data_IF_798571443015
#
_entry.id   IF_798571443015
#
_cell.length_a   1.000
_cell.length_b   1.000
_cell.length_c   1.000
_cell.angle_alpha   90.00
_cell.angle_beta   90.00
_cell.angle_gamma   90.00
#
_symmetry.space_group_name_H-M   'P 1'
#
loop_
_entity.id
_entity.type
_entity.pdbx_description
1 polymer ?
#
# COMPACT_ATOMS: atom_id res chain seq x y z
N UNK A 1 -34.51 69.79 -0.75
CA UNK A 1 -35.65 69.83 1.04
C UNK A 1 -36.08 68.38 0.79
N UNK A 2 -36.44 67.88 1.88
CA UNK A 2 -37.26 67.18 2.72
C UNK A 2 -37.36 65.72 1.78
N UNK A 3 -37.15 63.73 1.59
CA UNK A 3 -37.62 63.37 3.27
C UNK A 3 -39.26 63.26 2.89
N UNK A 4 -39.89 61.97 2.67
CA UNK A 4 -39.01 60.74 3.26
C UNK A 4 -40.42 59.42 3.22
N UNK A 5 -40.02 58.31 2.51
CA UNK A 5 -40.68 57.44 3.10
C UNK A 5 -41.95 56.85 3.51
N UNK A 6 -43.02 55.81 2.64
CA UNK A 6 -42.84 54.91 1.83
C UNK A 6 -44.39 54.50 1.15
N UNK A 7 -44.83 53.19 0.64
CA UNK A 7 -44.68 52.13 1.90
C UNK A 7 -45.39 50.78 0.51
N UNK A 8 -45.19 49.74 0.77
CA UNK A 8 -45.75 48.49 0.97
C UNK A 8 -46.84 48.14 -0.12
N UNK A 9 -46.49 47.06 -0.66
CA UNK A 9 -47.42 45.56 -1.27
C UNK A 9 -46.92 44.94 -2.16
N UNK A 10 -47.27 43.09 -2.46
CA UNK A 10 -46.83 41.99 -2.97
C UNK A 10 -47.26 42.46 -4.56
N UNK A 11 -46.72 41.85 -5.38
CA UNK A 11 -46.44 40.50 -5.39
C UNK A 11 -45.58 39.47 -6.38
N UNK A 12 -45.65 38.01 -6.57
CA UNK A 12 -44.89 36.88 -7.24
C UNK A 12 -44.10 37.35 -8.62
N UNK A 13 -42.58 36.54 -8.37
CA UNK A 13 -42.52 35.73 -9.34
C UNK A 13 -41.18 34.85 -8.89
N UNK A 14 -41.06 34.11 -9.38
CA UNK A 14 -40.19 32.49 -8.49
C UNK A 14 -39.34 32.26 -9.82
N UNK A 15 -37.90 32.48 -9.82
CA UNK A 15 -37.01 31.23 -10.26
C UNK A 15 -35.72 30.81 -9.46
N UNK A 16 -34.92 30.00 -9.57
CA UNK A 16 -34.08 29.61 -8.85
C UNK A 16 -32.60 29.73 -8.97
N UNK A 17 -31.38 29.93 -7.99
CA UNK A 17 -30.17 29.90 -7.76
C UNK A 17 -30.27 28.41 -6.83
N UNK A 18 -29.47 27.63 -7.47
CA UNK A 18 -28.84 26.36 -6.63
C UNK A 18 -27.81 26.90 -6.14
N UNK A 19 -27.80 26.65 -4.89
CA UNK A 19 -26.08 27.05 -4.19
C UNK A 19 -25.29 26.42 -4.48
N UNK A 20 -24.09 26.48 -4.72
CA UNK A 20 -22.51 25.36 -4.45
C UNK A 20 -22.61 25.16 -3.11
N UNK A 21 -23.02 23.99 -2.82
CA UNK A 21 -22.77 23.59 -1.07
C UNK A 21 -21.29 23.31 -1.23
N UNK A 22 -20.60 24.22 -0.04
CA UNK A 22 -19.53 23.78 0.10
C UNK A 22 -19.04 22.65 1.65
N UNK A 23 -18.43 22.10 0.45
CA UNK A 23 -18.05 20.97 1.98
C UNK A 23 -16.99 21.69 3.01
N UNK A 24 -17.64 21.76 4.38
CA UNK A 24 -17.33 22.24 5.01
C UNK A 24 -16.44 21.36 6.11
N UNK A 25 -15.08 21.34 6.23
CA UNK A 25 -14.31 20.68 7.41
C UNK A 25 -14.75 20.82 9.04
N UNK A 26 -14.78 19.50 9.56
CA UNK A 26 -15.24 19.89 11.00
C UNK A 26 -14.40 21.27 12.10
N UNK A 27 -14.84 21.71 12.42
CA UNK A 27 -13.75 23.22 13.48
C UNK A 27 -14.75 24.37 13.91
N UNK A 28 -15.37 24.71 13.06
CA UNK A 28 -16.50 26.15 12.80
C UNK A 28 -17.37 25.85 13.91
N UNK A 29 -17.25 25.69 15.42
CA UNK A 29 -17.51 26.14 16.48
C UNK A 29 -19.59 26.25 16.42
N UNK A 30 -20.38 25.76 15.44
CA UNK A 30 -21.66 26.46 15.68
C UNK A 30 -22.56 25.10 16.22
N UNK A 31 -23.76 25.48 16.76
CA UNK A 31 -24.94 24.16 17.36
C UNK A 31 -24.86 23.27 15.96
N UNK A 32 -25.26 22.48 16.51
CA UNK A 32 -25.42 20.93 15.47
C UNK A 32 -26.76 21.00 14.75
N UNK A 33 -27.35 20.85 13.38
CA UNK A 33 -28.42 20.45 13.49
C UNK A 33 -29.42 19.26 13.26
N UNK A 34 -30.00 19.22 13.63
CA UNK A 34 -31.24 18.10 13.88
C UNK A 34 -31.46 17.16 12.63
N UNK A 35 -31.29 16.57 13.02
CA UNK A 35 -31.78 14.77 11.93
C UNK A 35 -32.69 14.34 11.56
N UNK A 36 -33.64 14.17 10.35
CA UNK A 36 -34.49 13.98 9.83
C UNK A 36 -34.68 12.54 10.56
N UNK A 37 -36.02 12.14 10.72
CA UNK A 37 -37.06 10.91 10.86
C UNK A 37 -36.23 9.48 9.70
N UNK A 38 -35.83 8.23 9.78
CA UNK A 38 -35.91 6.94 9.33
C UNK A 38 -36.92 6.95 8.56
N UNK A 39 -36.91 6.39 7.27
CA UNK A 39 -37.87 5.88 6.54
C UNK A 39 -38.63 4.47 6.98
N UNK A 40 -39.87 4.05 6.43
CA UNK A 40 -40.07 2.42 6.71
C UNK A 40 -39.15 1.62 6.50
N UNK A 41 -39.08 0.49 7.74
CA UNK A 41 -38.11 -0.53 6.78
C UNK A 41 -38.68 -1.99 6.14
N UNK A 42 -38.14 -2.24 5.36
CA UNK A 42 -38.23 -2.95 4.11
C UNK A 42 -38.39 -4.69 4.68
N UNK A 43 -39.96 -5.31 4.64
CA UNK A 43 -40.05 -6.61 5.53
C UNK A 43 -39.47 -7.45 5.06
N UNK A 44 -38.98 -8.75 6.01
CA UNK A 44 -38.22 -9.90 5.65
C UNK A 44 -38.66 -11.01 4.77
N UNK A 45 -38.24 -11.19 3.49
CA UNK A 45 -37.92 -11.82 2.69
C UNK A 45 -38.66 -11.41 1.53
N UNK A 46 -38.71 -10.69 1.34
CA UNK A 46 -38.38 -9.37 -0.27
C UNK A 46 -37.17 -10.46 -1.19
N UNK A 47 -38.00 -10.75 -2.52
CA UNK A 47 -36.79 -11.27 -3.51
C UNK A 47 -35.51 -10.00 -3.96
N UNK A 48 -34.35 -10.57 -3.88
CA UNK A 48 -33.63 -9.47 -4.15
C UNK A 48 -33.73 -9.31 -5.51
N UNK A 49 -33.38 -8.20 -6.31
CA UNK A 49 -33.50 -7.87 -7.45
C UNK A 49 -32.56 -8.89 -8.20
N UNK A 50 -32.98 -9.45 -9.73
CA UNK A 50 -32.44 -9.52 -10.80
C UNK A 50 -30.83 -9.35 -10.73
N UNK A 51 -29.86 -10.53 -11.19
CA UNK A 51 -28.75 -10.14 -11.88
C UNK A 51 -29.21 -9.64 -13.34
N UNK A 52 -28.03 -8.55 -13.84
CA UNK A 52 -28.62 -7.80 -15.12
C UNK A 52 -28.02 -8.91 -16.36
N UNK A 53 -29.09 -9.20 -17.65
CA UNK A 53 -28.68 -10.20 -18.60
C UNK A 53 -27.73 -10.14 -19.57
N UNK A 54 -27.01 -9.57 -19.44
CA UNK A 54 -25.47 -9.23 -19.93
C UNK A 54 -24.37 -8.94 -19.68
N UNK A 55 -22.94 -9.18 -20.47
CA UNK A 55 -21.83 -9.47 -19.94
C UNK A 55 -21.61 -7.82 -20.03
N UNK A 56 -20.99 -7.23 -18.80
CA UNK A 56 -20.62 -6.08 -18.19
C UNK A 56 -19.10 -5.83 -19.24
N UNK A 57 -19.19 -4.75 -20.02
CA UNK A 57 -17.52 -4.54 -20.51
C UNK A 57 -17.72 -3.52 -19.77
N UNK A 58 -16.09 -3.00 -18.82
CA UNK A 58 -15.73 -2.42 -17.90
C UNK A 58 -16.06 -2.50 -16.45
N UNK A 59 -15.98 -3.33 -16.03
CA UNK A 59 -16.85 -3.72 -14.54
C UNK A 59 -16.08 -2.60 -13.49
N UNK A 60 -15.33 -1.64 -13.77
CA UNK A 60 -14.58 -0.66 -13.02
C UNK A 60 -14.42 0.62 -13.21
N UNK A 61 -15.62 1.52 -13.66
CA UNK A 61 -15.97 2.87 -14.77
C UNK A 61 -14.84 3.78 -14.63
N UNK A 62 -13.82 3.43 -14.91
CA UNK A 62 -13.32 4.53 -15.80
C UNK A 62 -13.52 5.12 -17.07
N UNK A 63 -13.94 5.74 -17.46
CA UNK A 63 -14.72 6.84 -18.69
C UNK A 63 -13.51 6.67 -19.84
N UNK A 64 -13.39 6.33 -20.79
CA UNK A 64 -12.34 6.58 -21.72
C UNK A 64 -12.68 8.03 -22.11
N UNK A 65 -11.71 9.19 -22.27
CA UNK A 65 -12.19 10.44 -23.41
C UNK A 65 -11.73 10.28 -24.47
N UNK A 66 -12.47 10.48 -24.92
CA UNK A 66 -12.33 10.22 -27.13
C UNK A 66 -11.49 11.61 -27.36
N UNK A 67 -10.19 11.50 -28.40
CA UNK A 67 -9.65 12.88 -28.25
C UNK A 67 -10.33 13.65 -29.67
N UNK A 68 -10.77 13.07 -30.19
CA UNK A 68 -11.57 13.44 -31.80
C UNK A 68 -12.74 14.45 -31.70
N UNK A 69 -13.24 15.51 -30.76
CA UNK A 69 -14.43 16.22 -31.18
C UNK A 69 -15.25 16.33 -31.17
N UNK A 70 -16.46 17.52 -31.75
CA UNK A 70 -15.93 18.50 -31.93
C UNK A 70 -16.41 19.97 -31.04
N UNK A 71 -15.86 20.61 -31.41
CA UNK A 71 -16.96 22.41 -31.08
C UNK A 71 -17.66 22.64 -31.46
N UNK A 72 -18.63 23.23 -31.41
CA UNK A 72 -19.56 23.76 -31.90
C UNK A 72 -20.04 25.11 -31.04
N UNK A 73 -20.29 26.56 -31.51
CA UNK A 73 -20.42 27.92 -30.79
C UNK A 73 -21.23 28.59 -31.73
N UNK A 74 -22.08 29.25 -30.54
CA UNK A 74 -23.61 29.67 -30.72
C UNK A 74 -23.48 31.34 -31.70
N UNK A 75 -24.06 31.03 -32.43
CA UNK A 75 -24.88 32.14 -33.45
C UNK A 75 -24.75 33.60 -32.79
N UNK A 76 -24.56 34.31 -34.16
CA UNK A 76 -24.93 35.72 -34.20
C UNK A 76 -24.86 36.11 -36.08
N UNK A 77 -25.37 37.04 -36.27
CA UNK A 77 -26.50 36.79 -37.61
C UNK A 77 -26.26 37.80 -39.17
N UNK A 78 -26.20 37.21 -40.24
CA UNK A 78 -26.47 37.51 -40.95
C UNK A 78 -26.24 38.98 -41.92
N UNK A 79 -25.82 38.56 -43.29
CA UNK A 79 -26.15 39.58 -44.61
C UNK A 79 -24.95 39.35 -45.75
N UNK A 80 -25.54 40.00 -46.45
CA UNK A 80 -25.10 38.78 -47.65
C UNK A 80 -24.52 39.76 -49.18
N UNK A 81 -23.97 39.21 -50.37
CA UNK A 81 -23.63 39.79 -51.38
C UNK A 81 -21.79 40.39 -51.51
N UNK A 82 -21.45 40.23 -52.21
CA UNK A 82 -21.46 40.79 -53.88
C UNK A 82 -19.79 39.42 -55.08
N UNK A 83 -20.36 39.04 -56.25
CA UNK A 83 -19.27 38.86 -57.25
C UNK A 83 -18.14 38.48 -57.24
N UNK A 84 -18.25 37.82 -58.41
CA UNK A 84 -17.30 36.58 -59.30
C UNK A 84 -16.11 37.68 -59.99
N UNK A 85 -15.17 37.18 -60.75
CA UNK A 85 -14.87 35.44 -61.35
C UNK A 85 -13.65 35.68 -61.37
N UNK A 86 -13.06 33.99 -61.80
CA UNK A 86 -12.08 33.43 -62.76
C UNK A 86 -10.75 32.91 -61.79
N UNK A 87 -9.69 32.55 -62.37
CA UNK A 87 -10.06 31.46 -63.58
C UNK A 87 -9.22 30.32 -63.48
N UNK A 88 -10.09 29.32 -64.80
CA UNK A 88 -9.36 28.00 -64.43
C UNK A 88 -7.86 28.07 -65.75
N UNK A 89 -7.19 26.91 -66.15
CA UNK A 89 -6.89 25.48 -65.78
C UNK A 89 -5.36 24.96 -66.29
N UNK A 90 -5.16 23.85 -65.17
CA UNK A 90 -4.48 22.54 -66.13
C UNK A 90 -4.50 21.79 -65.31
N UNK A 91 -4.56 20.19 -66.71
CA UNK A 91 -4.86 18.86 -66.20
C UNK A 91 -3.86 17.93 -65.58
N UNK A 92 -4.68 16.98 -64.92
CA UNK A 92 -3.58 16.09 -65.04
C UNK A 92 -4.35 14.89 -64.09
N UNK A 93 -4.76 14.03 -65.12
CA UNK A 93 -5.75 12.58 -64.82
C UNK A 93 -4.69 11.36 -64.67
N UNK A 94 -4.51 10.49 -63.41
CA UNK A 94 -4.38 9.25 -63.06
C UNK A 94 -4.97 8.90 -61.91
N UNK A 95 -6.08 7.30 -62.61
CA UNK A 95 -7.17 6.81 -61.73
C UNK A 95 -6.25 5.17 -61.13
N UNK A 96 -5.97 5.32 -60.19
CA UNK A 96 -5.81 4.00 -59.28
C UNK A 96 -6.28 3.68 -58.32
N UNK A 97 -6.98 3.02 -57.94
CA UNK A 97 -7.69 1.98 -56.98
C UNK A 97 -6.90 1.23 -56.17
N UNK A 98 -7.11 1.29 -54.85
CA UNK A 98 -6.32 -0.02 -53.90
C UNK A 98 -6.71 -0.92 -54.00
N UNK A 99 -5.39 -2.25 -54.08
CA UNK A 99 -6.10 -3.95 -54.37
C UNK A 99 -6.40 -4.47 -52.91
N UNK A 100 -7.73 -4.90 -52.79
CA UNK A 100 -7.75 -5.89 -51.62
C UNK A 100 -6.90 -6.93 -52.11
N UNK A 101 -6.91 -7.76 -50.65
CA UNK A 101 -6.01 -8.93 -50.19
C UNK A 101 -6.26 -9.24 -49.05
N UNK A 102 -8.02 -9.56 -49.23
CA UNK A 102 -8.30 -11.02 -48.40
C UNK A 102 -6.84 -12.31 -47.69
N UNK A 103 -6.62 -12.57 -46.74
CA UNK A 103 -6.11 -13.59 -46.39
C UNK A 103 -7.03 -14.33 -45.42
N UNK A 104 -6.77 -15.93 -46.13
CA UNK A 104 -7.77 -16.24 -44.65
C UNK A 104 -6.69 -16.68 -43.27
N UNK A 105 -7.87 -17.35 -42.49
CA UNK A 105 -7.05 -17.77 -41.39
C UNK A 105 -7.22 -19.44 -41.09
N UNK A 106 -6.06 -20.42 -40.89
CA UNK A 106 -5.96 -21.59 -40.59
C UNK A 106 -6.22 -21.90 -39.02
N UNK A 107 -7.29 -22.39 -38.21
CA UNK A 107 -7.29 -22.62 -37.52
C UNK A 107 -7.06 -24.41 -37.26
N UNK A 108 -5.84 -24.37 -36.55
CA UNK A 108 -5.48 -26.35 -36.03
C UNK A 108 -5.15 -26.44 -34.67
N UNK A 109 -6.35 -27.43 -34.13
CA UNK A 109 -6.07 -28.11 -32.87
C UNK A 109 -6.57 -28.99 -32.33
N UNK A 110 -6.16 -30.21 -31.85
CA UNK A 110 -5.03 -31.06 -31.46
C UNK A 110 -5.28 -32.43 -32.08
N UNK A 111 -3.88 -33.34 -32.13
CA UNK A 111 -4.14 -34.99 -31.62
C UNK A 111 -4.36 -35.08 -30.54
N UNK A 112 -4.67 -36.23 -29.79
CA UNK A 112 -4.78 -36.99 -28.82
C UNK A 112 -3.99 -37.95 -28.34
N UNK A 113 -3.82 -38.90 -27.38
CA UNK A 113 -3.51 -40.02 -26.85
C UNK A 113 -2.03 -40.28 -27.34
N UNK A 114 -0.90 -41.56 -26.54
CA UNK A 114 -1.69 -42.24 -25.49
C UNK A 114 -0.76 -42.49 -24.41
N UNK A 115 -0.97 -43.25 -23.44
CA UNK A 115 -0.66 -43.54 -22.12
C UNK A 115 1.15 -43.99 -22.27
N UNK A 116 1.53 -43.61 -21.00
CA UNK A 116 2.73 -44.19 -20.55
C UNK A 116 2.76 -44.13 -18.98
N UNK A 117 1.95 -45.18 -17.88
CA UNK A 117 2.87 -45.05 -16.61
C UNK A 117 3.14 -46.85 -16.25
N UNK A 118 3.53 -47.09 -14.97
CA UNK A 118 5.09 -47.68 -15.37
C UNK A 118 4.55 -49.42 -15.12
N UNK A 119 5.82 -49.58 -15.51
CA UNK A 119 6.39 -51.67 -14.70
C UNK A 119 7.33 -51.19 -13.80
N UNK A 120 7.39 -52.36 -13.22
CA UNK A 120 7.94 -52.29 -11.77
C UNK A 120 9.19 -53.13 -12.17
N UNK A 121 10.29 -53.50 -11.02
CA UNK A 121 10.72 -54.78 -10.07
C UNK A 121 10.39 -54.48 -8.65
N UNK A 122 10.52 -55.44 -7.78
CA UNK A 122 10.54 -55.42 -6.37
C UNK A 122 11.65 -55.52 -5.76
N UNK A 123 12.31 -55.34 -4.19
CA UNK A 123 12.68 -56.13 -2.83
C UNK A 123 13.80 -56.87 -2.97
N UNK A 124 14.81 -56.14 -2.06
CA UNK A 124 15.00 -57.12 -1.32
C UNK A 124 15.29 -56.69 0.04
N UNK A 125 15.05 -57.49 1.06
CA UNK A 125 15.12 -57.00 2.67
C UNK A 125 16.68 -57.01 3.03
N UNK A 126 16.33 -56.65 4.10
CA UNK A 126 16.36 -57.31 5.46
C UNK A 126 17.12 -55.97 6.58
N UNK A 127 16.38 -55.27 8.07
CA UNK A 127 16.70 -55.29 8.70
C UNK A 127 17.16 -56.13 9.95
N UNK A 128 18.22 -55.67 10.90
CA UNK A 128 18.61 -56.81 12.01
C UNK A 128 18.86 -55.56 13.17
N UNK A 129 17.73 -56.21 14.21
CA UNK A 129 17.66 -55.97 15.56
C UNK A 129 19.04 -56.75 16.55
N UNK A 130 19.59 -56.19 17.10
CA UNK A 130 19.12 -57.09 18.89
C UNK A 130 19.48 -55.83 19.87
N UNK A 131 19.49 -56.63 21.18
CA UNK A 131 19.42 -55.97 22.14
C UNK A 131 18.73 -56.86 23.33
N UNK A 132 19.12 -57.46 24.65
CA UNK A 132 19.26 -56.41 25.76
C UNK A 132 20.27 -57.00 26.34
N UNK A 133 20.30 -56.32 27.80
CA UNK A 133 21.64 -56.37 29.15
C UNK A 133 21.95 -55.20 29.89
N UNK A 134 21.26 -54.64 30.80
CA UNK A 134 20.57 -54.96 31.86
C UNK A 134 21.50 -54.80 33.21
N UNK A 135 20.66 -54.65 34.16
CA UNK A 135 21.47 -54.02 35.86
C UNK A 135 22.50 -53.04 36.08
N UNK A 136 22.42 -52.06 36.59
CA UNK A 136 21.88 -51.97 38.14
C UNK A 136 22.56 -51.93 39.32
N UNK A 137 23.33 -51.20 40.23
CA UNK A 137 23.30 -51.20 41.55
C UNK A 137 23.97 -49.29 41.92
N UNK A 138 23.35 -48.86 42.95
CA UNK A 138 23.91 -47.89 43.63
C UNK A 138 23.45 -48.01 45.18
N UNK A 139 24.06 -47.67 46.02
CA UNK A 139 24.12 -47.05 47.21
C UNK A 139 24.94 -46.34 47.97
N UNK A 140 25.24 -45.11 48.57
CA UNK A 140 25.58 -44.59 49.53
C UNK A 140 27.07 -44.36 49.51
N UNK A 141 27.70 -43.65 50.76
CA UNK A 141 27.22 -43.04 52.10
C UNK A 141 28.20 -42.01 52.42
N UNK A 142 27.78 -40.20 52.85
CA UNK A 142 27.68 -39.52 53.65
C UNK A 142 29.40 -39.29 54.04
N UNK A 143 29.74 -38.23 55.30
CA UNK A 143 30.87 -37.55 55.57
C UNK A 143 32.22 -37.38 55.93
N UNK A 144 32.27 -36.23 55.87
CA UNK A 144 33.40 -34.89 56.75
C UNK A 144 34.55 -35.01 56.58
N UNK A 145 34.58 -33.42 56.30
CA UNK A 145 35.61 -32.98 56.41
C UNK A 145 36.90 -33.03 58.45
N UNK A 146 37.91 -33.03 58.22
CA UNK A 146 38.81 -32.04 58.07
C UNK A 146 40.63 -31.80 58.25
N UNK A 147 40.71 -30.85 58.26
CA UNK A 147 42.31 -30.36 59.02
C UNK A 147 43.24 -29.82 57.98
N UNK A 148 43.88 -28.94 58.38
CA UNK A 148 45.02 -28.26 58.89
C UNK A 148 46.40 -28.41 57.52
N UNK A 149 46.24 -27.35 56.88
CA UNK A 149 47.46 -26.47 56.56
C UNK A 149 48.84 -26.78 55.98
N UNK A 150 49.70 -26.09 54.93
CA UNK A 150 50.47 -26.23 54.06
C UNK A 150 52.07 -26.96 54.29
N UNK A 151 52.25 -27.06 53.07
CA UNK A 151 53.80 -27.63 52.74
C UNK A 151 54.12 -26.18 51.00
N UNK A 152 55.07 -25.91 51.04
CA UNK A 152 55.48 -25.25 49.82
C UNK A 152 56.65 -25.53 48.88
N UNK A 153 56.17 -25.97 47.64
CA UNK A 153 57.35 -26.23 47.18
C UNK A 153 56.96 -25.79 45.34
N UNK A 154 57.60 -25.11 44.85
CA UNK A 154 57.73 -24.36 43.46
C UNK A 154 57.26 -24.84 42.32
N UNK A 155 56.47 -24.13 41.93
CA UNK A 155 55.51 -24.66 40.30
C UNK A 155 56.65 -24.35 39.39
N UNK A 156 56.62 -25.64 38.58
CA UNK A 156 57.31 -26.18 37.52
C UNK A 156 56.64 -24.97 35.91
N UNK A 157 57.06 -24.51 35.13
CA UNK A 157 56.42 -24.11 33.75
C UNK A 157 55.68 -24.45 33.23
N UNK A 158 54.51 -24.89 33.07
CA UNK A 158 53.87 -25.46 31.79
C UNK A 158 53.51 -24.59 30.30
N UNK A 159 54.37 -24.93 29.35
CA UNK A 159 54.45 -23.92 27.88
C UNK A 159 52.64 -24.08 27.90
N UNK A 160 52.09 -22.66 28.02
CA UNK A 160 50.92 -22.55 27.93
C UNK A 160 50.71 -21.94 25.98
N UNK A 161 50.42 -22.89 25.36
CA UNK A 161 50.55 -22.39 23.91
C UNK A 161 48.96 -21.60 23.85
N UNK A 162 49.83 -20.48 23.00
CA UNK A 162 48.65 -19.17 23.29
C UNK A 162 47.58 -19.99 22.45
N UNK A 163 46.25 -20.31 22.48
CA UNK A 163 44.98 -20.30 21.32
C UNK A 163 45.21 -19.14 20.55
N UNK A 164 45.17 -18.83 19.33
CA UNK A 164 45.15 -17.48 18.69
C UNK A 164 43.44 -17.29 18.99
N UNK A 165 43.67 -15.71 19.50
CA UNK A 165 42.34 -15.19 20.07
C UNK A 165 42.00 -14.81 18.59
N UNK A 166 40.67 -14.81 17.69
CA UNK A 166 40.35 -14.48 17.05
C UNK A 166 39.61 -13.11 17.17
N UNK A 167 39.82 -12.17 16.01
CA UNK A 167 39.20 -10.58 16.66
C UNK A 167 37.96 -10.48 16.70
N UNK A 168 37.61 -10.42 18.13
CA UNK A 168 35.80 -10.53 18.26
C UNK A 168 35.13 -9.02 17.56
N UNK A 169 34.91 -9.07 16.37
CA UNK A 169 34.02 -8.09 15.91
C UNK A 169 33.08 -7.48 16.89
N UNK A 170 33.47 -5.92 16.95
CA UNK A 170 31.99 -5.39 17.87
C UNK A 170 31.02 -5.60 16.99
N UNK A 171 30.08 -5.91 18.16
CA UNK A 171 28.13 -6.14 17.29
C UNK A 171 27.86 -4.99 16.76
N UNK A 172 26.87 -5.03 15.26
CA UNK A 172 26.67 -3.55 14.74
C UNK A 172 25.81 -3.17 15.38
N UNK A 173 25.89 -2.04 15.87
CA UNK A 173 24.53 -1.11 16.20
C UNK A 173 23.73 -0.85 15.22
N UNK A 174 22.70 -0.94 16.08
CA UNK A 174 21.60 -1.05 15.30
C UNK A 174 21.02 0.01 14.85
N UNK A 175 20.90 0.66 13.54
CA UNK A 175 20.60 1.77 12.71
C UNK A 175 18.96 2.47 12.64
N UNK A 176 17.90 1.94 13.26
CA UNK A 176 17.05 2.04 13.43
C UNK A 176 16.08 0.89 14.76
N UNK A 177 15.21 1.31 14.51
CA UNK A 177 14.05 0.17 15.58
C UNK A 177 12.58 0.11 14.83
N UNK A 178 12.50 -0.99 15.44
CA UNK A 178 10.85 -1.36 14.81
C UNK A 178 10.19 -2.28 16.43
N UNK A 179 8.66 -2.20 15.58
CA UNK A 179 8.22 -3.41 16.65
C UNK A 179 7.51 -4.64 16.05
N UNK A 180 7.83 -5.69 16.53
CA UNK A 180 7.45 -7.01 16.01
C UNK A 180 6.33 -6.95 15.22
N UNK A 181 6.10 -7.84 13.99
CA UNK A 181 4.97 -7.98 12.62
C UNK A 181 3.85 -7.82 13.92
N UNK A 182 2.44 -7.76 13.07
CA UNK A 182 1.10 -7.55 13.75
C UNK A 182 1.11 -6.91 14.65
N UNK A 183 1.86 -6.19 15.18
CA UNK A 183 1.48 -5.77 16.47
C UNK A 183 1.31 -3.95 16.35
N UNK A 184 0.08 -3.87 15.95
CA UNK A 184 -0.58 -2.89 15.75
C UNK A 184 -0.26 -1.62 16.57
N UNK A 185 -1.23 -0.46 16.61
CA UNK A 185 -1.48 0.51 17.39
C UNK A 185 -2.55 -0.26 18.45
N UNK A 186 -2.53 -0.23 19.73
CA UNK A 186 -3.77 -0.57 20.98
C UNK A 186 -5.04 0.14 20.01
N UNK A 187 -5.97 -0.83 20.04
CA UNK A 187 -7.20 -0.34 18.84
C UNK A 187 -7.19 0.23 17.61
N UNK A 188 -6.38 -0.13 16.90
CA UNK A 188 -6.82 0.34 15.77
C UNK A 188 -7.12 -0.82 15.10
N UNK A 189 -6.48 -2.27 15.48
CA UNK A 189 -7.04 -2.99 14.95
C UNK A 189 -6.55 -4.49 15.68
N UNK A 190 -6.51 -5.78 14.83
CA UNK A 190 -5.87 -7.13 15.42
C UNK A 190 -5.16 -7.26 14.05
N UNK A 191 -3.91 -7.27 14.29
CA UNK A 191 -2.75 -8.08 13.00
C UNK A 191 -2.80 -9.15 13.48
N UNK A 192 -1.91 -10.04 12.49
CA UNK A 192 -1.26 -11.82 12.66
C UNK A 192 0.56 -11.90 12.74
N UNK A 193 0.75 -12.41 13.64
CA UNK A 193 1.72 -12.04 14.09
C UNK A 193 2.77 -13.33 13.62
N UNK A 194 2.31 -13.90 12.66
CA UNK A 194 3.04 -15.07 12.21
C UNK A 194 3.36 -14.86 10.35
N UNK A 195 3.88 -13.64 10.74
CA UNK A 195 4.29 -12.91 9.37
C UNK A 195 5.52 -13.51 8.56
N UNK A 196 5.47 -13.38 7.18
CA UNK A 196 6.90 -13.96 6.48
C UNK A 196 7.41 -12.59 5.43
N UNK A 197 8.59 -12.73 5.32
CA UNK A 197 9.53 -11.90 4.18
C UNK A 197 8.55 -12.52 2.81
N UNK A 198 7.66 -11.84 3.08
CA UNK A 198 6.76 -12.01 1.71
C UNK A 198 7.63 -11.77 0.12
N UNK A 199 8.26 -10.54 0.58
CA UNK A 199 9.06 -9.82 -0.67
C UNK A 199 10.73 -10.33 -0.42
N UNK A 200 11.63 -10.88 -0.55
CA UNK A 200 12.76 -10.82 0.06
C UNK A 200 13.61 -10.30 -1.09
N UNK A 201 14.69 -9.48 -0.93
CA UNK A 201 16.11 -8.74 -1.89
C UNK A 201 15.44 -7.59 -2.01
N UNK A 202 14.38 -7.00 -2.14
CA UNK A 202 13.45 -5.82 -2.95
C UNK A 202 14.21 -4.68 -2.02
N UNK A 203 14.16 -3.85 -3.02
CA UNK A 203 14.73 -2.36 -2.43
C UNK A 203 13.66 -1.62 -1.82
N UNK A 204 14.07 -0.84 -1.00
CA UNK A 204 12.93 0.01 -0.21
C UNK A 204 12.37 1.39 -1.29
N UNK A 205 11.09 0.83 -0.83
CA UNK A 205 10.38 1.91 -1.78
C UNK A 205 10.73 3.56 -1.84
N UNK A 206 11.04 4.11 -0.73
CA UNK A 206 11.57 5.50 -0.68
C UNK A 206 13.29 5.76 -0.83
N UNK A 207 13.69 6.65 -1.78
CA UNK A 207 15.08 6.57 -2.47
C UNK A 207 16.01 6.60 -1.29
N UNK A 208 16.26 7.66 -0.14
CA UNK A 208 17.31 7.81 0.49
C UNK A 208 16.60 9.06 1.12
N UNK A 209 15.33 9.27 1.63
CA UNK A 209 14.67 10.09 2.70
C UNK A 209 14.78 8.93 3.98
N UNK A 210 15.02 9.65 5.38
CA UNK A 210 13.79 8.89 6.35
C UNK A 210 12.89 8.89 6.44
N UNK A 211 12.49 6.98 6.98
CA UNK A 211 11.09 6.54 6.77
C UNK A 211 10.61 6.46 8.21
N UNK A 212 9.11 6.22 7.88
CA UNK A 212 8.55 5.74 9.43
C UNK A 212 7.26 5.17 9.13
N UNK A 213 7.30 4.13 9.23
CA UNK A 213 6.07 2.69 9.00
C UNK A 213 5.31 3.17 10.44
N UNK A 214 4.00 4.00 9.98
CA UNK A 214 2.79 3.82 11.38
C UNK A 214 1.94 4.20 10.38
N UNK A 215 0.66 3.62 10.89
CA UNK A 215 -0.43 4.45 10.66
C UNK A 215 -1.08 5.56 10.56
N UNK A 216 -1.39 5.78 9.27
CA UNK A 216 -1.85 7.26 9.02
C UNK A 216 -2.78 7.86 9.58
N UNK A 217 -3.88 6.96 9.82
CA UNK A 217 -5.56 7.19 10.36
C UNK A 217 -5.34 7.29 11.99
N UNK A 218 -4.60 6.55 12.52
CA UNK A 218 -4.28 6.80 14.09
C UNK A 218 -3.33 7.35 14.75
N UNK A 219 -1.55 8.04 14.29
CA UNK A 219 -1.18 8.79 14.49
C UNK A 219 -1.63 9.96 14.49
N UNK A 220 -0.83 10.86 14.32
CA UNK A 220 -1.09 12.69 14.61
C UNK A 220 -1.25 13.02 13.08
N UNK A 221 -2.28 13.98 12.81
CA UNK A 221 -2.49 14.17 11.56
C UNK A 221 -3.60 13.59 10.91
N UNK A 222 -3.82 12.15 11.49
CA UNK A 222 -5.29 11.16 11.03
C UNK A 222 -6.52 11.49 11.36
N UNK A 223 -7.15 10.33 10.60
CA UNK A 223 -8.81 11.18 11.11
C UNK A 223 -9.25 10.82 12.57
N UNK A 224 -8.60 9.79 13.01
CA UNK A 224 -8.87 9.42 14.37
C UNK A 224 -7.53 9.53 15.73
N UNK A 225 -6.42 9.74 14.79
CA UNK A 225 -5.44 10.65 16.25
C UNK A 225 -5.61 12.10 16.15
N UNK A 226 -5.98 12.57 15.50
CA UNK A 226 -6.38 14.20 14.94
C UNK A 226 -4.62 15.01 15.30
N UNK A 227 -4.47 16.15 15.36
CA UNK A 227 -3.29 16.54 15.63
C UNK A 227 -3.05 16.82 14.34
N UNK A 228 -1.60 17.19 13.94
CA UNK A 228 -0.71 17.59 13.01
C UNK A 228 0.08 16.66 12.09
N UNK A 229 -0.21 16.47 10.55
CA UNK A 229 0.70 15.69 10.30
C UNK A 229 1.59 15.99 9.83
N UNK A 230 2.23 17.35 10.16
CA UNK A 230 3.88 17.28 10.56
C UNK A 230 4.52 17.85 11.97
N UNK A 231 3.56 17.10 12.83
CA UNK A 231 4.17 17.17 14.33
C UNK A 231 5.08 16.28 14.32
N UNK A 232 6.40 16.96 14.84
CA UNK A 232 7.47 15.61 15.32
C UNK A 232 7.83 14.53 15.42
N UNK A 233 6.55 14.05 16.22
CA UNK A 233 6.17 12.60 17.25
C UNK A 233 6.41 11.35 15.86
N UNK A 234 5.51 11.76 14.79
CA UNK A 234 5.25 10.95 13.46
C UNK A 234 6.74 10.52 12.67
N UNK A 235 7.89 10.94 12.90
CA UNK A 235 9.52 11.35 12.21
C UNK A 235 10.36 10.83 13.52
N UNK A 236 9.75 9.48 14.13
CA UNK A 236 10.70 8.95 15.42
C UNK A 236 10.23 7.13 14.68
N UNK A 237 11.43 6.92 15.83
CA UNK A 237 11.51 5.37 15.83
C UNK A 237 10.60 4.76 17.02
N UNK A 238 10.25 3.79 17.79
CA UNK A 238 10.57 2.54 16.96
C UNK A 238 9.21 3.05 15.51
N UNK A 239 9.04 2.05 14.43
CA UNK A 239 8.28 1.85 13.64
C UNK A 239 7.23 1.06 13.73
N UNK A 240 5.65 1.07 13.24
CA UNK A 240 5.15 -0.25 13.66
C UNK A 240 4.60 -0.90 12.67
N UNK A 241 3.77 -1.67 12.75
CA UNK A 241 3.16 -2.80 11.54
C UNK A 241 1.51 -1.20 11.84
N UNK A 242 1.02 -1.57 10.14
CA UNK A 242 -0.32 -1.14 9.77
C UNK A 242 -1.27 -1.85 9.13
N UNK A 243 -0.47 -2.58 8.77
CA UNK A 243 -1.44 -3.92 8.29
C UNK A 243 -2.75 -4.64 9.29
N UNK A 244 -3.37 -4.73 8.30
CA UNK A 244 -5.21 -5.32 9.49
C UNK A 244 -5.26 -4.43 10.07
N UNK A 245 -5.21 -3.10 9.97
CA UNK A 245 -5.95 -2.31 10.83
C UNK A 245 -7.43 -2.03 10.18
N UNK A 246 -8.34 -1.58 11.35
CA UNK A 246 -9.10 -1.40 10.96
C UNK A 246 -9.86 -0.39 9.71
N UNK A 247 -10.80 -0.21 9.05
CA UNK A 247 -11.38 0.67 8.38
C UNK A 247 -13.02 0.66 8.29
N UNK A 248 -13.17 1.47 7.10
CA UNK A 248 -14.84 1.30 6.70
C UNK A 248 -14.94 0.47 5.72
N UNK A 249 -14.51 0.27 4.19
CA UNK A 249 -14.36 0.02 3.30
C UNK A 249 -14.12 -1.72 3.46
N UNK A 250 -14.88 -2.44 2.56
CA UNK A 250 -15.02 -3.90 2.70
C UNK A 250 -13.55 -4.91 2.03
N UNK A 251 -12.58 -4.73 2.24
CA UNK A 251 -11.25 -5.13 2.32
C UNK A 251 -10.88 -6.16 2.82
N UNK A 252 -10.12 -7.11 2.64
CA UNK A 252 -9.71 -8.49 3.15
C UNK A 252 -8.70 -9.21 2.86
N UNK A 253 -8.05 -9.82 3.56
CA UNK A 253 -7.06 -10.58 3.80
C UNK A 253 -6.93 -11.85 4.06
N UNK A 254 -6.24 -13.12 3.67
CA UNK A 254 -6.59 -14.29 4.52
C UNK A 254 -5.11 -14.12 5.60
N UNK A 255 -4.60 -12.90 5.60
CA UNK A 255 -3.19 -12.65 6.80
C UNK A 255 -3.92 -11.42 8.12
N UNK A 256 -5.30 -11.65 7.80
CA UNK A 256 -5.94 -10.94 8.47
C UNK A 256 -7.15 -11.56 9.48
N UNK A 257 -7.38 -11.74 10.79
CA UNK A 257 -8.37 -12.17 11.62
C UNK A 257 -9.63 -11.49 11.07
N UNK A 258 -9.67 -10.67 10.44
CA UNK A 258 -10.93 -10.18 10.14
C UNK A 258 -11.10 -9.16 8.68
N UNK A 259 -12.11 -8.79 8.55
CA UNK A 259 -12.58 -8.08 7.75
C UNK A 259 -12.73 -6.57 7.90
N UNK A 260 -12.42 -5.50 6.78
CA UNK A 260 -12.54 -4.24 6.51
C UNK A 260 -11.02 -4.15 7.04
N UNK A 261 -10.39 -4.31 6.55
CA UNK A 261 -8.97 -3.77 6.77
C UNK A 261 -8.12 -3.01 5.42
N UNK A 262 -7.10 -2.33 6.41
CA UNK A 262 -6.24 -1.57 5.93
C UNK A 262 -5.24 -2.87 4.89
N UNK A 263 -4.87 -2.95 3.43
CA UNK A 263 -4.36 -3.74 3.12
C UNK A 263 -2.96 -3.57 2.05
N UNK A 264 -2.54 -2.48 3.11
CA UNK A 264 -0.69 -2.39 2.81
C UNK A 264 -0.01 -2.04 3.86
N UNK A 265 1.19 -0.98 4.12
CA UNK A 265 2.03 -0.61 4.82
C UNK A 265 1.98 0.89 4.31
N UNK A 266 1.81 1.71 5.51
CA UNK A 266 1.59 3.58 5.42
C UNK A 266 3.16 3.81 5.80
N UNK A 267 3.68 4.22 4.62
CA UNK A 267 5.41 4.57 4.65
C UNK A 267 4.76 6.66 4.89
N UNK A 268 5.11 7.24 6.10
CA UNK A 268 5.86 8.44 5.99
C UNK A 268 7.06 8.87 5.79
N UNK A 269 6.96 9.87 5.76
CA UNK A 269 9.19 10.13 4.51
C UNK A 269 9.02 11.42 4.95
N UNK A 270 10.47 11.45 5.30
CA UNK A 270 11.19 12.66 5.40
C UNK A 270 11.27 13.67 7.15
N UNK A 271 11.37 14.72 7.40
CA UNK A 271 11.32 15.65 8.44
C UNK A 271 9.85 16.26 8.69
N UNK A 272 10.00 16.81 10.04
CA UNK A 272 8.60 17.69 9.68
C UNK A 272 8.99 18.92 9.50
N UNK A 273 9.87 19.61 8.82
CA UNK A 273 10.44 20.55 7.79
C UNK A 273 9.83 20.62 6.29
N UNK A 274 10.37 18.93 6.34
CA UNK A 274 9.84 18.45 4.55
C UNK A 274 8.71 18.59 4.74
N UNK A 275 7.58 17.60 5.26
CA UNK A 275 6.49 17.57 5.86
C UNK A 275 5.85 19.29 5.15
N UNK A 276 6.24 20.49 6.12
CA UNK A 276 6.00 21.76 6.35
C UNK A 276 6.00 22.36 5.39
N UNK A 277 7.37 21.72 4.21
CA UNK A 277 7.50 22.16 2.75
C UNK A 277 6.56 21.34 1.59
N UNK A 278 6.20 20.60 1.57
CA UNK A 278 5.01 19.95 0.62
C UNK A 278 3.72 20.15 1.15
N UNK A 279 3.72 20.89 2.62
CA UNK A 279 2.27 21.41 2.82
C UNK A 279 2.22 23.13 2.26
N UNK A 280 3.22 23.40 1.89
CA UNK A 280 3.62 25.39 1.30
C UNK A 280 3.65 24.89 -0.37
N UNK A 281 3.90 23.40 -0.63
CA UNK A 281 4.06 23.66 -2.36
C UNK A 281 2.53 23.67 -2.81
N UNK A 282 2.09 23.76 -3.99
CA UNK A 282 1.17 23.58 -4.99
C UNK A 282 1.06 21.87 -5.04
N UNK A 283 -0.39 21.36 -5.08
CA UNK A 283 -0.11 19.57 -4.72
C UNK A 283 0.92 19.14 -6.27
N UNK A 284 0.60 20.08 -7.56
CA UNK A 284 1.19 19.55 -8.57
C UNK A 284 2.94 19.31 -8.82
N UNK A 285 3.50 20.20 -7.73
CA UNK A 285 5.06 20.83 -7.48
C UNK A 285 5.44 20.04 -6.37
N UNK A 286 5.07 19.01 -5.75
CA UNK A 286 5.60 18.19 -4.65
C UNK A 286 6.43 17.36 -5.14
N UNK A 287 7.59 17.50 -5.02
CA UNK A 287 8.75 16.88 -5.72
C UNK A 287 9.83 16.38 -4.40
N UNK A 288 9.81 16.62 -2.90
CA UNK A 288 10.89 16.23 -2.38
C UNK A 288 10.91 14.99 -1.99
N UNK A 289 10.01 13.80 -1.73
CA UNK A 289 9.94 12.82 -1.27
C UNK A 289 10.18 11.40 -2.78
N UNK A 290 11.61 10.56 -3.13
CA UNK A 290 11.42 10.06 -4.10
C UNK A 290 10.95 9.07 -4.20
N UNK A 291 9.88 8.15 -4.69
CA UNK A 291 9.78 6.76 -4.63
C UNK A 291 10.77 6.26 -5.70
N UNK A 292 10.96 5.12 -5.59
CA UNK A 292 11.58 4.03 -6.53
C UNK A 292 10.91 2.51 -6.69
N UNK A 293 11.42 1.90 -7.99
CA UNK A 293 10.64 0.80 -8.33
C UNK A 293 11.41 -0.48 -7.06
N UNK A 294 11.32 -1.30 -6.22
CA UNK A 294 11.53 -2.01 -5.24
C UNK A 294 12.17 -3.41 -6.07
N UNK A 295 11.90 -3.63 -7.56
CA UNK A 295 12.59 -4.95 -8.03
C UNK A 295 12.33 -4.25 -9.61
N UNK A 296 13.23 -5.10 -10.45
CA UNK A 296 13.21 -5.29 -12.41
C UNK A 296 11.72 -5.19 -12.43
N UNK A 297 10.97 -4.71 -13.34
CA UNK A 297 10.13 -5.17 -14.12
C UNK A 297 8.65 -4.10 -14.45
N UNK A 298 7.49 -4.08 -15.09
CA UNK A 298 7.23 -3.21 -16.26
C UNK A 298 5.82 -2.90 -14.89
N UNK A 299 5.77 -1.61 -15.45
CA UNK A 299 4.46 -0.80 -15.10
C UNK A 299 3.15 -1.04 -15.27
N UNK A 300 2.60 -2.03 -14.79
CA UNK A 300 1.52 -2.59 -15.24
C UNK A 300 -0.36 -2.08 -15.70
N UNK A 301 0.12 -0.97 -14.56
CA UNK A 301 -1.28 0.13 -14.54
C UNK A 301 -0.50 1.52 -13.72
N UNK A 302 -1.23 2.42 -14.41
CA UNK A 302 -1.61 4.12 -13.98
C UNK A 302 -2.63 3.91 -13.56
N UNK A 303 -3.18 4.72 -12.27
CA UNK A 303 -4.40 5.20 -11.88
C UNK A 303 -4.59 6.82 -11.77
N UNK A 304 -5.54 7.20 -10.52
CA UNK A 304 -5.53 8.32 -10.60
C UNK A 304 -4.99 9.16 -9.47
N UNK A 305 -4.38 8.35 -8.47
CA UNK A 305 -3.71 8.61 -7.53
C UNK A 305 -2.10 7.69 -7.10
N UNK A 306 -1.77 6.92 -8.07
CA UNK A 306 -1.31 5.68 -7.70
C UNK A 306 -0.83 4.62 -9.36
N UNK A 307 0.50 3.54 -9.14
CA UNK A 307 0.68 2.77 -9.97
C UNK A 307 0.71 1.74 -9.65
N UNK A 308 0.96 0.35 -10.36
CA UNK A 308 0.86 -0.92 -10.21
C UNK A 308 2.33 -1.16 -10.87
N UNK A 309 2.94 -2.09 -10.42
CA UNK A 309 4.51 -2.76 -10.90
C UNK A 309 4.16 -4.28 -10.56
N UNK A 310 4.53 -5.02 -11.77
CA UNK A 310 4.56 -6.04 -12.20
C UNK A 310 6.01 -6.59 -11.97
N UNK A 311 6.63 -7.55 -11.25
CA UNK A 311 8.09 -8.25 -10.80
C UNK A 311 8.15 -9.11 -10.22
N UNK A 312 8.59 -10.19 -10.32
CA UNK A 312 9.20 -11.34 -9.47
C UNK A 312 7.58 -12.23 -9.01
N UNK A 313 7.02 -12.36 -9.86
CA UNK A 313 5.44 -12.72 -9.74
C UNK A 313 4.77 -12.18 -9.29
N UNK A 314 4.82 -10.96 -8.39
CA UNK A 314 4.42 -10.03 -7.66
C UNK A 314 3.36 -9.23 -8.46
N UNK A 315 2.49 -8.20 -7.44
CA UNK A 315 2.07 -6.98 -8.18
C UNK A 315 2.67 -6.01 -6.81
N UNK A 316 3.38 -5.34 -6.77
CA UNK A 316 3.73 -3.67 -6.34
C UNK A 316 3.00 -2.31 -6.60
N UNK A 317 2.31 -2.15 -5.48
CA UNK A 317 1.43 -1.12 -6.00
C UNK A 317 1.78 -0.09 -4.72
N UNK A 318 1.92 1.56 -5.38
CA UNK A 318 2.66 2.64 -4.69
C UNK A 318 1.35 3.61 -4.83
N UNK A 319 0.45 3.72 -3.91
CA UNK A 319 -0.47 4.63 -3.99
C UNK A 319 0.13 6.57 -3.22
N UNK A 320 -0.58 7.12 -3.41
CA UNK A 320 -0.72 8.96 -3.59
C UNK A 320 0.73 9.69 -3.37
N UNK A 321 0.76 9.04 -4.67
CA UNK A 321 1.84 9.40 -5.90
C UNK A 321 1.56 11.22 -6.30
N UNK A 322 2.47 11.95 -6.73
CA UNK A 322 2.18 12.91 -7.31
C UNK A 322 2.26 12.50 -8.83
N UNK A 323 0.89 12.64 -9.04
CA UNK A 323 0.75 12.05 -10.99
C UNK A 323 1.37 12.98 -11.77
N UNK A 324 1.36 14.43 -11.14
CA UNK A 324 1.66 15.27 -12.27
C UNK A 324 3.18 15.50 -12.57
N UNK A 325 4.13 14.70 -11.69
CA UNK A 325 5.88 14.79 -11.26
C UNK A 325 5.75 13.27 -11.77
N UNK A 326 5.01 12.05 -11.99
CA UNK A 326 5.29 10.65 -12.56
C UNK A 326 6.22 10.62 -13.41
N UNK A 327 7.69 9.81 -13.39
CA UNK A 327 8.43 9.49 -14.59
C UNK A 327 8.07 8.08 -15.30
N UNK A 328 6.92 7.90 -15.03
CA UNK A 328 6.92 6.23 -16.12
C UNK A 328 5.86 6.32 -16.68
N UNK A 329 5.32 5.82 -17.27
CA UNK A 329 3.43 5.27 -17.81
C UNK A 329 3.28 4.07 -17.78
N UNK A 330 2.44 3.63 -18.30
CA UNK A 330 1.79 2.28 -18.07
C UNK A 330 2.47 1.27 -19.44
N UNK A 331 3.27 0.20 -19.12
CA UNK A 331 3.96 -0.63 -20.25
C UNK A 331 5.45 0.45 -20.10
N UNK A 332 5.91 0.69 -19.45
CA UNK A 332 7.33 0.89 -19.23
C UNK A 332 8.16 0.05 -18.07
N UNK A 333 9.02 -0.71 -18.85
CA UNK A 333 10.32 -1.23 -17.91
C UNK A 333 10.62 -0.95 -17.02
N UNK A 334 11.27 -1.27 -15.80
CA UNK A 334 12.16 -0.43 -15.03
C UNK A 334 12.84 -1.18 -14.20
N UNK A 335 14.39 -0.70 -13.52
CA UNK A 335 15.21 -1.47 -12.89
C UNK A 335 14.80 -1.37 -11.33
N UNK A 336 15.22 -2.70 -10.91
CA UNK A 336 15.47 -1.49 -9.08
C UNK A 336 16.00 -0.17 -8.68
N UNK A 337 15.63 0.35 -7.59
CA UNK A 337 15.98 1.55 -7.87
C UNK A 337 15.86 2.90 -9.29
N UNK A 338 15.34 2.57 -10.16
CA UNK A 338 14.78 3.34 -10.71
C UNK A 338 13.42 4.18 -10.09
N UNK A 339 13.68 5.82 -10.65
CA UNK A 339 12.39 6.67 -9.76
C UNK A 339 11.41 6.42 -10.35
N UNK A 340 10.17 6.52 -10.01
CA UNK A 340 9.18 6.60 -10.71
C UNK A 340 8.16 7.56 -10.32
N UNK A 341 8.74 8.41 -9.37
CA UNK A 341 7.56 9.57 -9.01
C UNK A 341 8.15 9.70 -7.96
N UNK A 342 6.93 10.42 -7.04
CA UNK A 342 6.76 11.39 -5.76
C UNK A 342 6.36 11.34 -5.00
N UNK A 343 6.28 11.24 -3.67
CA UNK A 343 4.84 11.02 -2.61
C UNK A 343 4.30 12.31 -2.91
N UNK A 344 2.95 12.02 -2.59
CA UNK A 344 2.12 13.01 -2.40
C UNK A 344 0.96 12.79 -1.19
N UNK A 345 0.03 13.54 -1.33
CA UNK A 345 -1.28 13.35 -0.01
C UNK A 345 -2.20 13.11 -1.16
N UNK A 346 -2.78 12.38 -2.82
CA UNK A 346 -3.46 12.04 -3.38
C UNK A 346 -4.28 11.30 -3.07
N UNK A 347 -5.52 11.40 -3.27
CA UNK A 347 -6.73 10.28 -2.96
C UNK A 347 -7.61 10.46 -4.40
N UNK A 348 -7.65 10.42 -5.78
CA UNK A 348 -8.36 10.64 -6.80
C UNK A 348 -9.50 11.42 -6.96
N UNK A 349 -8.98 12.70 -6.01
CA UNK A 349 -9.81 13.45 -5.76
C UNK A 349 -10.27 14.42 -4.96
N UNK A 350 -9.93 13.85 -4.00
CA UNK A 350 -10.24 14.08 -2.18
C UNK A 350 -8.22 14.20 -2.06
N UNK A 351 -7.77 14.69 -0.62
CA UNK A 351 -6.74 14.39 -0.41
C UNK A 351 -6.43 14.35 1.14
N UNK A 352 -5.53 13.34 1.47
CA UNK A 352 -4.95 12.90 2.68
C UNK A 352 -3.85 13.21 3.56
N UNK A 353 -3.30 12.75 4.29
CA UNK A 353 -2.07 13.13 4.58
C UNK A 353 -0.34 12.55 3.84
N UNK A 354 0.91 13.58 3.97
CA UNK A 354 1.93 12.99 3.21
C UNK A 354 2.51 12.27 3.39
N UNK A 355 2.26 10.75 2.66
CA UNK A 355 2.96 9.27 3.07
C UNK A 355 2.75 8.57 1.70
N UNK A 356 3.52 7.63 1.35
CA UNK A 356 3.41 6.58 0.17
C UNK A 356 2.81 5.33 1.46
N UNK A 357 1.83 4.94 0.54
CA UNK A 357 1.28 3.83 0.61
C UNK A 357 1.58 2.75 -0.01
N UNK A 358 1.90 1.56 0.59
CA UNK A 358 2.46 0.51 -0.46
C UNK A 358 2.37 -0.67 -0.12
N UNK A 359 1.61 -1.38 -1.13
CA UNK A 359 0.94 -2.52 -1.21
C UNK A 359 1.57 -4.01 -1.86
N UNK A 360 1.46 -4.69 -1.49
CA UNK A 360 2.37 -6.29 -1.69
C UNK A 360 1.27 -7.21 -2.18
N UNK A 361 1.17 -7.62 -3.60
CA UNK A 361 -0.38 -8.95 -3.79
C UNK A 361 0.63 -9.66 -4.30
N UNK A 362 -0.06 -10.71 -4.19
CA UNK A 362 0.77 -11.94 -4.07
C UNK A 362 -0.31 -13.10 -4.74
N UNK A 363 -0.23 -14.11 -5.89
CA UNK A 363 -0.71 -15.12 -6.36
C UNK A 363 -0.33 -16.23 -5.28
N UNK A 364 -1.26 -16.76 -4.67
CA UNK A 364 -1.38 -17.78 -3.70
C UNK A 364 -2.18 -18.81 -4.49
N UNK A 365 -1.72 -20.13 -4.13
CA UNK A 365 -2.01 -21.52 -5.40
C UNK A 365 -3.94 -21.50 -5.41
N UNK A 366 -4.21 -21.77 -3.56
CA UNK A 366 -5.35 -21.70 -3.44
C UNK A 366 -6.45 -20.65 -3.62
N UNK A 367 -5.96 -19.47 -3.08
CA UNK A 367 -6.54 -18.18 -2.99
C UNK A 367 -7.02 -17.02 -4.68
N UNK A 368 -6.31 -17.31 -4.90
CA UNK A 368 -5.51 -16.48 -6.43
C UNK A 368 -4.95 -15.00 -5.63
N UNK A 369 -4.88 -13.82 -6.28
CA UNK A 369 -4.45 -12.66 -6.21
C UNK A 369 -4.56 -12.13 -4.93
N UNK A 370 -3.64 -12.48 -3.50
CA UNK A 370 -4.40 -11.49 -2.23
C UNK A 370 -3.32 -10.76 -1.68
N UNK A 371 -3.79 -9.84 -0.87
CA UNK A 371 -2.68 -8.94 -0.34
C UNK A 371 -2.19 -9.45 0.63
N UNK A 372 -0.96 -9.32 0.95
CA UNK A 372 0.50 -9.90 1.45
C UNK A 372 0.93 -8.54 2.58
N UNK A 373 1.30 -9.10 3.98
CA UNK A 373 2.03 -8.30 4.57
C UNK A 373 3.13 -7.91 4.12
N UNK A 374 3.36 -6.37 3.53
CA UNK A 374 4.58 -6.09 3.10
C UNK A 374 5.40 -5.84 4.23
N UNK A 375 5.38 -5.74 5.44
CA UNK A 375 5.75 -4.63 7.19
C UNK A 375 7.68 -5.27 6.88
N UNK A 376 7.81 -7.03 7.10
CA UNK A 376 8.80 -7.54 7.41
C UNK A 376 9.53 -7.36 6.04
N UNK A 377 9.16 -7.17 4.86
CA UNK A 377 9.67 -7.04 3.58
C UNK A 377 10.51 -5.70 3.23
N UNK A 378 9.59 -4.98 4.10
CA UNK A 378 9.97 -3.11 4.10
C UNK A 378 11.25 -3.52 5.38
N UNK A 379 11.36 -3.98 6.35
CA UNK A 379 12.19 -3.75 7.39
C UNK A 379 13.88 -4.11 6.57
N UNK A 380 13.52 -5.64 6.41
CA UNK A 380 14.95 -6.15 5.40
C UNK A 380 15.29 -5.25 4.59
N UNK A 381 14.51 -4.34 3.71
CA UNK A 381 15.13 -3.82 2.83
C UNK A 381 15.27 -2.08 3.35
N UNK A 382 14.91 -1.92 4.26
CA UNK A 382 15.23 -0.79 5.36
C UNK A 382 16.92 -1.05 5.92
N UNK A 383 16.90 -2.00 6.26
CA UNK A 383 18.21 -2.51 6.41
C UNK A 383 19.51 -2.97 5.99
N UNK A 384 18.93 -3.41 4.46
CA UNK A 384 19.58 -3.49 3.01
C UNK A 384 20.16 -1.68 2.46
N UNK A 385 19.19 -0.94 2.81
CA UNK A 385 19.93 0.27 2.45
C UNK A 385 20.32 1.67 3.14
N UNK A 386 20.70 1.07 4.39
CA UNK A 386 20.95 2.12 5.56
C UNK A 386 22.92 1.23 5.88
N UNK A 387 22.70 -0.21 5.55
CA UNK A 387 24.11 -1.03 5.66
C UNK A 387 24.08 -1.04 7.14
N UNK A 388 22.85 -1.54 8.31
CA UNK A 388 23.11 -2.09 9.08
C UNK A 388 21.81 -2.67 9.87
N UNK A 389 21.34 -3.28 10.63
CA UNK A 389 20.31 -3.80 11.25
C UNK A 389 19.45 -3.22 12.07
N UNK A 390 18.07 -3.37 12.25
CA UNK A 390 17.21 -2.84 12.66
C UNK A 390 17.06 -3.83 14.01
N UNK A 391 16.65 -3.09 15.05
CA UNK A 391 16.39 -3.09 16.37
C UNK A 391 14.75 -3.35 16.44
N UNK A 392 14.42 -4.96 16.65
CA UNK A 392 13.15 -5.27 17.23
C UNK A 392 12.79 -4.79 18.27
N UNK A 393 12.07 -3.96 19.07
CA UNK A 393 12.06 -3.52 20.35
C UNK A 393 10.95 -3.77 21.03
N UNK A 394 10.38 -4.47 22.10
CA UNK A 394 9.45 -4.60 22.99
C UNK A 394 8.44 -4.25 23.07
N UNK A 395 6.80 -4.13 22.67
CA UNK A 395 5.58 -3.86 22.85
C UNK A 395 5.55 -3.59 24.31
N UNK A 396 6.09 -2.02 24.84
CA UNK A 396 5.51 -1.75 26.41
C UNK A 396 4.31 -1.92 26.15
N UNK A 397 3.04 -3.28 26.59
CA UNK A 397 1.97 -2.62 26.80
C UNK A 397 1.39 -2.11 28.71
N UNK A 398 2.52 -1.97 29.36
CA UNK A 398 2.08 -1.17 30.18
C UNK A 398 2.13 0.29 29.91
N UNK A 399 2.45 1.10 28.96
CA UNK A 399 1.74 2.09 28.64
C UNK A 399 0.71 1.93 27.59
N UNK A 400 -0.06 1.43 28.27
CA UNK A 400 -1.36 1.44 27.42
C UNK A 400 -2.20 2.84 27.77
N UNK A 401 -1.84 3.63 26.36
CA UNK A 401 -2.53 4.35 25.71
C UNK A 401 -4.27 3.82 25.68
N UNK A 402 -4.98 4.53 26.31
CA UNK A 402 -6.70 4.26 26.00
C UNK A 402 -6.98 4.01 24.75
N UNK A 403 -7.29 2.63 24.08
CA UNK A 403 -7.35 2.44 23.09
C UNK A 403 -8.89 3.33 22.11
N UNK A 404 -8.42 3.70 21.30
CA UNK A 404 -8.92 4.80 20.45
C UNK A 404 -10.56 4.17 20.38
N UNK A 405 -11.36 5.30 20.98
CA UNK A 405 -13.00 5.16 20.75
C UNK A 405 -13.11 5.71 19.39
N UNK A 406 -12.97 4.86 18.31
CA UNK A 406 -13.60 4.58 17.07
C UNK A 406 -15.49 5.03 17.08
N UNK A 407 -16.05 6.88 16.57
CA UNK A 407 -17.44 6.76 16.79
C UNK A 407 -18.24 6.27 15.92
N UNK A 408 -19.42 6.00 16.66
CA UNK A 408 -20.42 4.78 15.75
C UNK A 408 -20.50 5.52 14.91
N UNK A 409 -20.64 5.23 13.54
CA UNK A 409 -20.91 5.49 12.15
C UNK A 409 -19.82 6.31 11.44
N UNK A 410 -18.62 6.54 12.24
CA UNK A 410 -17.56 7.24 11.53
C UNK A 410 -17.00 6.47 10.27
N UNK A 411 -16.42 7.21 9.28
CA UNK A 411 -16.08 6.36 8.28
C UNK A 411 -14.31 6.74 8.33
N UNK A 412 -13.86 5.46 8.21
CA UNK A 412 -12.31 5.27 8.08
C UNK A 412 -11.61 5.18 6.93
N UNK A 413 -12.27 6.10 6.07
CA UNK A 413 -11.43 5.83 4.60
C UNK A 413 -9.84 5.51 5.10
N UNK A 414 -9.44 5.53 3.60
CA UNK A 414 -7.52 5.32 3.43
C UNK A 414 -7.45 4.04 4.73
#
# INVERSE_FOLDING_TARGET
MQKTVAYVLAALAVTSLAGCDFIRFPGDGGPPPSTPEPGPAIPPGAPGPPPPGTPVENPYGETPVDPDGPTDASETPTAPETDTPATDPVSGDDTVTPPDTSAEVPTETPPTDTDVTPETPAETDTPSTDTPGTDSEVPGTDSEVPAETPDVTPTQPEDTAETPTEPVTPPVEPVFSYHAPGALLPGSGQGDIDQIVHAPGIVFPVKSAPAYLQSQVFTFGGGIGGGDQCDPRNFAYPWRDNFCETRSANRGSPFCPAQKIHQGQDIRVGTPEQCNAMRRAAKADRTLQEVVAVEDGVISNVGSYSISLRAGGRIYKYLHLNMAKLKVKTGDTVTAGQSLGYVSNDFGGSATTFHLHFEIVQNMADQGWVYVPPYLSLVEAYERRENGPGEEVEQNVAVASAPFVIPEGYEITE
#
